data_IF_399661567869
#
_entry.id   IF_399661567869
#
_cell.length_a   1.000
_cell.length_b   1.000
_cell.length_c   1.000
_cell.angle_alpha   90.00
_cell.angle_beta   90.00
_cell.angle_gamma   90.00
#
_symmetry.space_group_name_H-M   'P 1'
#
loop_
_entity.id
_entity.type
_entity.pdbx_description
1 polymer ?
#
# COMPACT_ATOMS: atom_id res chain seq x y z
N UNK A 1 -23.19 58.35 16.75
CA UNK A 1 -21.81 57.71 16.99
C UNK A 1 -21.45 56.75 18.19
N UNK A 2 -22.18 55.28 18.42
CA UNK A 2 -22.23 54.69 19.31
C UNK A 2 -21.00 53.38 19.24
N UNK A 3 -20.53 53.19 18.31
CA UNK A 3 -19.78 51.94 18.13
C UNK A 3 -18.13 51.86 18.92
N UNK A 4 -17.88 53.02 18.65
CA UNK A 4 -16.31 53.20 19.30
C UNK A 4 -16.14 52.70 20.61
N UNK A 5 -17.30 53.51 21.53
CA UNK A 5 -17.67 53.28 23.01
C UNK A 5 -17.50 51.98 23.45
N UNK A 6 -18.59 51.16 23.27
CA UNK A 6 -18.30 49.90 23.18
C UNK A 6 -16.83 48.97 23.15
N UNK A 7 -16.27 49.23 21.93
CA UNK A 7 -15.18 48.47 21.62
C UNK A 7 -13.89 48.69 22.58
N UNK A 8 -13.73 49.92 23.60
CA UNK A 8 -12.61 50.13 24.24
C UNK A 8 -13.54 49.88 25.96
N UNK A 9 -14.80 49.54 25.98
CA UNK A 9 -14.85 49.09 27.21
C UNK A 9 -14.28 47.70 27.55
N UNK A 10 -14.79 46.97 26.47
CA UNK A 10 -14.21 45.74 25.88
C UNK A 10 -12.45 45.02 26.66
N UNK A 11 -11.52 46.19 25.95
CA UNK A 11 -10.41 46.26 26.47
C UNK A 11 -9.92 46.30 27.95
N UNK A 12 -10.48 47.25 28.59
CA UNK A 12 -10.52 47.31 29.93
C UNK A 12 -10.74 46.32 30.89
N UNK A 13 -12.42 45.06 30.57
CA UNK A 13 -12.57 44.30 31.48
C UNK A 13 -11.39 43.20 31.04
N UNK A 14 -10.45 43.22 30.12
CA UNK A 14 -9.31 41.90 29.60
C UNK A 14 -8.31 42.71 31.22
N UNK A 15 -7.91 44.03 31.59
CA UNK A 15 -6.81 43.89 32.55
C UNK A 15 -7.46 43.48 33.97
N UNK A 16 -8.67 43.65 34.02
CA UNK A 16 -9.05 42.99 35.11
C UNK A 16 -9.03 41.71 35.67
N UNK A 17 -9.62 40.96 34.70
CA UNK A 17 -9.67 39.34 34.55
C UNK A 17 -7.68 38.93 34.72
N UNK A 18 -6.87 39.98 34.17
CA UNK A 18 -6.07 38.94 33.72
C UNK A 18 -5.03 39.31 35.61
N UNK A 19 -5.61 40.56 36.11
CA UNK A 19 -4.79 40.85 37.32
C UNK A 19 -6.08 39.80 38.46
N UNK A 20 -7.41 39.32 38.29
CA UNK A 20 -7.53 38.23 39.38
C UNK A 20 -6.71 36.71 39.12
N UNK A 21 -6.72 36.68 37.97
CA UNK A 21 -5.78 35.21 37.26
C UNK A 21 -4.01 35.52 38.28
N UNK A 22 -3.69 36.38 37.93
CA UNK A 22 -2.25 37.14 38.79
C UNK A 22 -2.25 36.90 40.10
N UNK A 23 -3.26 37.57 41.04
CA UNK A 23 -3.59 37.23 42.18
C UNK A 23 -4.05 35.91 42.93
N UNK A 24 -4.52 35.10 41.86
CA UNK A 24 -5.18 33.74 42.25
C UNK A 24 -3.86 32.89 42.00
N UNK A 25 -3.07 33.11 41.15
CA UNK A 25 -1.54 32.31 40.71
C UNK A 25 -0.37 32.52 42.27
N UNK A 26 -1.07 33.10 43.24
CA UNK A 26 0.08 32.87 44.53
C UNK A 26 -0.61 32.32 45.64
N UNK A 27 -2.06 30.93 44.85
CA UNK A 27 -2.32 30.34 45.93
C UNK A 27 -1.32 28.94 45.47
N UNK A 28 -0.67 27.97 46.43
CA UNK A 28 0.44 27.23 46.20
C UNK A 28 -0.41 26.06 45.10
N UNK A 29 -2.15 25.80 45.57
CA UNK A 29 -2.86 25.28 45.10
C UNK A 29 -3.22 25.14 43.57
N UNK A 30 -3.27 26.10 43.31
CA UNK A 30 -3.49 26.51 41.75
C UNK A 30 -2.41 26.50 40.92
N UNK A 31 -0.96 27.00 41.62
CA UNK A 31 0.19 26.78 41.23
C UNK A 31 0.22 25.62 41.09
N UNK A 32 0.30 24.50 42.18
CA UNK A 32 0.21 23.43 41.65
C UNK A 32 -0.75 22.66 40.81
N UNK A 33 -1.68 22.70 40.75
CA UNK A 33 -2.48 22.32 39.22
C UNK A 33 -2.29 22.60 38.32
N UNK A 34 -2.22 24.21 38.20
CA UNK A 34 -1.22 24.19 36.57
C UNK A 34 0.32 24.15 36.43
N UNK A 35 1.29 23.67 37.10
CA UNK A 35 2.09 23.25 36.79
C UNK A 35 2.03 21.55 36.11
N UNK A 36 0.71 20.67 37.46
CA UNK A 36 0.68 19.68 36.82
C UNK A 36 -0.43 19.37 35.38
N UNK A 37 -0.93 20.02 35.01
CA UNK A 37 -1.81 20.09 33.82
C UNK A 37 -0.65 20.75 32.42
N UNK A 38 0.23 21.51 32.48
CA UNK A 38 1.32 21.68 31.94
C UNK A 38 2.35 20.45 32.04
N UNK A 39 2.82 19.72 32.97
CA UNK A 39 3.23 18.42 32.72
C UNK A 39 2.61 17.00 31.92
N UNK A 40 1.18 17.20 32.12
CA UNK A 40 0.08 16.03 31.00
C UNK A 40 0.34 16.51 30.13
N UNK A 41 -0.07 18.00 29.35
CA UNK A 41 0.04 18.08 28.48
C UNK A 41 1.89 18.15 27.39
N UNK A 42 2.57 18.12 28.03
CA UNK A 42 3.99 17.67 27.61
C UNK A 42 4.28 16.14 27.19
N UNK A 43 3.83 15.56 28.66
CA UNK A 43 3.89 13.94 28.29
C UNK A 43 2.93 13.67 27.07
N UNK A 44 1.65 14.02 27.17
CA UNK A 44 0.77 14.32 25.84
C UNK A 44 1.55 14.27 24.62
N UNK A 45 1.86 15.30 24.60
CA UNK A 45 2.46 16.13 23.13
C UNK A 45 3.89 14.88 23.03
N UNK A 46 4.94 14.68 23.61
CA UNK A 46 5.53 13.50 23.76
C UNK A 46 5.19 12.41 23.40
N UNK A 47 4.26 11.85 23.70
CA UNK A 47 3.55 9.99 23.52
C UNK A 47 3.03 10.37 21.90
N UNK A 48 2.34 10.92 21.66
CA UNK A 48 2.00 11.48 20.19
C UNK A 48 3.12 11.45 19.01
N UNK A 49 3.98 12.34 19.33
CA UNK A 49 4.94 12.21 18.56
C UNK A 49 5.73 10.24 18.16
N UNK A 50 6.03 10.02 19.03
CA UNK A 50 6.30 8.22 19.71
C UNK A 50 5.67 7.73 18.91
N UNK A 51 4.41 7.40 18.78
CA UNK A 51 3.31 6.75 17.58
C UNK A 51 3.35 6.79 16.46
N UNK A 52 3.28 8.54 16.04
CA UNK A 52 3.85 8.83 14.39
C UNK A 52 4.78 7.89 14.13
N UNK A 53 6.29 8.32 14.66
CA UNK A 53 7.25 7.46 14.73
C UNK A 53 7.01 6.49 14.33
N UNK A 54 7.29 5.99 15.29
CA UNK A 54 6.84 4.22 15.38
C UNK A 54 6.32 3.53 13.94
N UNK A 55 5.10 3.73 13.88
CA UNK A 55 4.24 3.77 12.63
C UNK A 55 4.63 4.13 11.35
N UNK A 56 5.98 5.10 11.13
CA UNK A 56 6.47 5.62 10.08
C UNK A 56 7.57 4.34 10.01
N UNK A 57 7.81 3.90 10.68
CA UNK A 57 9.27 2.92 11.27
C UNK A 57 8.30 1.58 10.72
N UNK A 58 7.32 1.40 11.05
CA UNK A 58 6.93 0.09 10.92
C UNK A 58 5.81 -0.15 8.84
N UNK A 59 5.81 0.59 8.76
CA UNK A 59 5.70 1.45 7.36
C UNK A 59 6.82 1.17 6.64
N UNK A 60 8.15 1.73 6.80
CA UNK A 60 9.50 1.52 6.00
C UNK A 60 9.75 -0.09 6.31
N UNK A 61 9.56 -0.52 7.38
CA UNK A 61 9.92 -2.24 7.32
C UNK A 61 8.86 -2.84 6.58
N UNK A 62 7.80 -2.52 6.45
CA UNK A 62 6.81 -3.44 5.20
C UNK A 62 7.25 -3.14 3.96
N UNK A 63 7.43 -1.99 3.51
CA UNK A 63 8.30 -1.62 2.28
C UNK A 63 9.61 -2.24 1.94
N UNK A 64 10.12 -2.19 2.81
CA UNK A 64 11.84 -3.00 2.52
C UNK A 64 10.91 -4.77 2.82
N UNK A 65 10.42 -5.29 3.55
CA UNK A 65 10.71 -6.80 3.55
C UNK A 65 9.58 -7.23 2.34
N UNK A 66 9.06 -6.42 1.30
CA UNK A 66 7.95 -6.84 0.29
C UNK A 66 9.19 -6.34 -0.99
N UNK A 67 10.07 -5.48 -0.83
CA UNK A 67 10.73 -5.28 -1.89
C UNK A 67 12.04 -6.40 -1.92
N UNK A 68 12.65 -6.72 -0.38
CA UNK A 68 13.06 -7.97 -0.22
C UNK A 68 12.61 -9.66 -0.88
N UNK A 69 11.72 -9.68 -0.26
CA UNK A 69 11.13 -10.72 -0.84
C UNK A 69 10.52 -11.03 -2.05
N UNK A 70 10.54 -9.37 -3.09
CA UNK A 70 10.54 -9.54 -4.39
C UNK A 70 11.77 -9.66 -5.25
N UNK A 71 12.74 -9.30 -4.51
CA UNK A 71 13.99 -9.80 -4.99
C UNK A 71 14.78 -10.95 -4.61
N UNK A 72 14.15 -11.59 -3.73
CA UNK A 72 14.35 -12.80 -3.71
C UNK A 72 13.68 -14.19 -4.68
N UNK A 73 12.35 -13.56 -5.04
CA UNK A 73 11.55 -14.81 -5.74
C UNK A 73 12.27 -14.33 -7.22
N UNK A 74 12.47 -12.97 -7.44
CA UNK A 74 13.77 -12.98 -8.50
C UNK A 74 14.74 -13.81 -9.15
N UNK A 75 15.75 -13.80 -7.95
CA UNK A 75 16.76 -14.23 -7.93
C UNK A 75 16.57 -16.11 -7.80
N UNK A 76 15.07 -16.87 -7.08
CA UNK A 76 15.25 -17.53 -7.38
C UNK A 76 14.46 -18.10 -8.72
N UNK A 77 13.98 -17.46 -9.84
CA UNK A 77 13.12 -17.39 -10.80
C UNK A 77 14.76 -17.35 -11.57
N UNK A 78 15.99 -16.49 -11.27
CA UNK A 78 16.68 -16.24 -12.18
C UNK A 78 18.06 -17.41 -12.16
N UNK A 79 17.57 -18.32 -10.81
CA UNK A 79 18.04 -19.17 -10.56
C UNK A 79 17.69 -20.66 -11.66
N UNK A 80 16.52 -21.00 -11.54
CA UNK A 80 15.39 -21.57 -12.23
C UNK A 80 15.82 -21.85 -13.72
N UNK A 81 15.85 -20.74 -13.92
CA UNK A 81 16.21 -20.08 -15.72
C UNK A 81 17.33 -21.11 -15.95
N UNK A 82 18.72 -20.42 -15.09
CA UNK A 82 19.72 -21.19 -15.63
C UNK A 82 19.99 -22.70 -15.49
N UNK A 83 19.05 -23.42 -14.28
CA UNK A 83 18.85 -24.57 -14.35
C UNK A 83 18.50 -25.54 -15.61
N UNK A 84 17.35 -24.71 -15.98
CA UNK A 84 16.66 -24.75 -17.18
C UNK A 84 17.86 -24.93 -18.65
N UNK A 85 18.47 -23.81 -18.73
CA UNK A 85 19.62 -23.79 -19.70
C UNK A 85 20.57 -25.05 -19.16
N UNK A 86 20.83 -24.90 -18.30
CA UNK A 86 21.63 -26.29 -17.99
C UNK A 86 21.49 -27.14 -18.82
N UNK A 87 20.08 -28.04 -18.46
CA UNK A 87 19.40 -29.43 -18.44
C UNK A 87 19.39 -29.99 -20.23
N UNK A 88 19.77 -31.51 -20.10
CA UNK A 88 19.55 -32.16 -21.34
C UNK A 88 18.52 -31.88 -22.46
N UNK A 89 17.56 -31.52 -21.76
CA UNK A 89 16.20 -31.25 -22.09
C UNK A 89 16.16 -30.21 -23.24
N UNK A 90 16.49 -28.57 -22.42
CA UNK A 90 16.77 -27.30 -23.12
C UNK A 90 18.04 -27.72 -24.79
N UNK A 91 19.26 -28.69 -24.07
CA UNK A 91 20.33 -28.95 -25.25
C UNK A 91 19.84 -29.89 -26.35
N UNK A 92 18.95 -30.82 -25.76
CA UNK A 92 17.74 -31.56 -26.81
C UNK A 92 17.10 -30.54 -27.96
N UNK A 93 16.15 -29.57 -27.49
CA UNK A 93 15.16 -28.89 -28.06
C UNK A 93 16.03 -27.57 -28.53
N UNK A 94 17.42 -27.26 -28.38
CA UNK A 94 17.54 -25.97 -28.95
C UNK A 94 19.16 -27.09 -30.11
N UNK A 95 19.40 -28.13 -30.05
CA UNK A 95 20.10 -29.33 -31.26
C UNK A 95 18.96 -29.09 -32.22
N UNK A 96 17.67 -30.00 -31.96
CA UNK A 96 16.36 -29.74 -32.94
C UNK A 96 15.91 -28.52 -33.76
N UNK A 97 15.66 -27.77 -33.37
CA UNK A 97 15.54 -26.56 -33.43
C UNK A 97 16.90 -25.93 -34.67
N UNK A 98 18.25 -25.84 -33.84
CA UNK A 98 19.12 -24.90 -34.47
C UNK A 98 19.72 -25.76 -35.69
N UNK A 99 20.15 -27.02 -34.85
CA UNK A 99 20.82 -27.71 -36.16
C UNK A 99 20.29 -29.45 -36.97
N UNK A 100 18.35 -29.26 -36.54
CA UNK A 100 17.58 -30.20 -37.14
C UNK A 100 18.05 -31.65 -36.80
N UNK A 101 18.98 -31.67 -35.67
CA UNK A 101 19.30 -33.03 -35.21
C UNK A 101 18.00 -33.65 -34.04
N UNK A 102 18.09 -35.05 -34.78
CA UNK A 102 17.51 -36.22 -33.94
C UNK A 102 18.44 -37.13 -32.92
N UNK A 103 17.65 -37.93 -31.87
CA UNK A 103 18.27 -38.85 -30.87
C UNK A 103 18.14 -39.58 -32.46
N UNK A 104 19.10 -40.74 -32.27
CA UNK A 104 19.41 -41.67 -32.25
C UNK A 104 18.31 -42.50 -32.65
N UNK A 105 18.06 -43.32 -33.92
CA UNK A 105 16.51 -43.90 -34.14
C UNK A 105 15.50 -43.61 -34.80
N UNK A 106 15.67 -41.49 -34.31
CA UNK A 106 14.73 -41.08 -35.05
C UNK A 106 14.80 -40.20 -36.41
N UNK A 107 13.47 -40.34 -36.97
CA UNK A 107 14.06 -39.13 -38.41
C UNK A 107 13.00 -37.68 -38.28
N UNK A 108 13.78 -37.07 -39.11
CA UNK A 108 13.86 -36.07 -39.05
C UNK A 108 13.07 -35.77 -40.53
N UNK A 109 11.86 -35.14 -40.88
CA UNK A 109 10.63 -34.52 -41.48
C UNK A 109 11.11 -33.15 -41.87
N UNK A 110 11.36 -32.37 -42.85
CA UNK A 110 11.35 -31.29 -43.22
C UNK A 110 9.79 -31.12 -44.23
N UNK A 111 9.07 -30.65 -43.42
CA UNK A 111 7.59 -30.45 -43.83
C UNK A 111 7.85 -28.80 -44.59
N UNK A 112 7.28 -28.48 -45.64
CA UNK A 112 7.38 -27.08 -46.41
C UNK A 112 5.73 -26.29 -45.62
N UNK A 113 6.80 -25.07 -45.34
CA UNK A 113 5.37 -24.29 -44.38
C UNK A 113 4.05 -23.55 -45.25
N UNK A 114 4.12 -24.35 -46.42
CA UNK A 114 3.18 -24.04 -46.98
C UNK A 114 1.35 -25.33 -46.82
N UNK A 115 2.61 -26.35 -46.79
CA UNK A 115 1.89 -28.01 -45.92
C UNK A 115 1.50 -27.84 -45.06
N UNK A 116 2.40 -27.19 -43.77
CA UNK A 116 2.13 -27.54 -42.95
C UNK A 116 0.89 -26.51 -42.41
N UNK A 117 1.24 -25.31 -42.84
CA UNK A 117 -0.18 -24.39 -42.12
C UNK A 117 -1.34 -25.06 -42.77
N UNK A 118 -1.43 -25.45 -44.39
CA UNK A 118 -2.69 -25.74 -44.70
C UNK A 118 -2.87 -27.31 -43.73
N UNK A 119 -2.16 -27.89 -42.96
CA UNK A 119 -2.78 -28.95 -42.09
C UNK A 119 -2.47 -28.93 -40.90
N UNK A 120 -2.38 -27.52 -39.74
CA UNK A 120 -2.25 -27.05 -38.67
C UNK A 120 -3.61 -27.26 -38.21
N UNK A 121 -3.71 -27.47 -36.71
CA UNK A 121 -4.95 -27.10 -36.26
C UNK A 121 -4.85 -25.42 -35.80
N UNK A 122 -6.13 -24.78 -35.61
CA UNK A 122 -6.44 -23.78 -34.81
C UNK A 122 -5.24 -23.58 -33.68
N UNK A 123 -4.28 -22.79 -33.20
CA UNK A 123 -3.89 -22.21 -32.20
C UNK A 123 -5.32 -22.11 -31.39
N UNK A 124 -5.36 -23.04 -30.04
CA UNK A 124 -6.23 -22.63 -29.32
C UNK A 124 -6.13 -20.94 -29.11
N UNK A 125 -7.14 -20.06 -29.36
CA UNK A 125 -7.14 -18.54 -28.84
C UNK A 125 -6.41 -18.52 -27.44
N UNK A 126 -5.23 -17.92 -27.43
CA UNK A 126 -5.16 -17.48 -25.78
C UNK A 126 -6.36 -17.54 -25.26
N UNK A 127 -6.14 -18.21 -24.06
CA UNK A 127 -7.40 -18.34 -23.22
C UNK A 127 -8.24 -17.01 -22.95
N UNK A 128 -9.33 -16.71 -23.55
CA UNK A 128 -9.77 -15.19 -23.74
C UNK A 128 -9.70 -15.06 -22.34
N UNK A 129 -9.15 -13.43 -21.72
CA UNK A 129 -9.27 -13.36 -20.68
C UNK A 129 -10.51 -12.82 -20.96
N UNK A 130 -11.33 -13.60 -19.91
CA UNK A 130 -12.20 -13.21 -19.65
C UNK A 130 -12.13 -11.80 -18.56
N UNK A 131 -11.73 -11.08 -19.39
CA UNK A 131 -11.94 -9.81 -18.58
C UNK A 131 -12.57 -10.02 -16.96
N UNK A 132 -11.75 -10.32 -16.00
CA UNK A 132 -12.25 -10.26 -14.63
C UNK A 132 -12.37 -8.96 -14.45
N UNK A 133 -14.23 -8.66 -14.71
CA UNK A 133 -14.89 -7.67 -13.90
C UNK A 133 -13.90 -7.11 -12.70
N UNK A 134 -13.19 -6.11 -12.91
CA UNK A 134 -12.00 -5.26 -12.03
C UNK A 134 -13.23 -5.87 -10.52
N UNK A 135 -12.64 -6.52 -9.36
CA UNK A 135 -13.72 -6.57 -8.56
C UNK A 135 -13.63 -5.25 -7.75
N UNK A 136 -14.03 -4.54 -7.40
CA UNK A 136 -13.78 -2.96 -6.65
C UNK A 136 -12.66 -3.23 -5.39
N UNK A 137 -11.96 -2.84 -5.20
CA UNK A 137 -11.21 -2.75 -4.04
C UNK A 137 -12.21 -3.28 -2.69
N UNK A 138 -11.41 -4.00 -1.79
CA UNK A 138 -12.14 -4.86 -0.76
C UNK A 138 -12.94 -3.64 0.35
N UNK A 139 -12.13 -2.09 0.28
CA UNK A 139 -12.34 -1.14 1.29
C UNK A 139 -13.77 -0.45 0.10
N UNK A 140 -13.52 -0.48 -1.13
CA UNK A 140 -14.44 0.14 -1.29
C UNK A 140 -16.48 -0.45 -1.43
N UNK A 141 -16.04 -1.76 -1.80
CA UNK A 141 -17.01 -2.88 -1.48
C UNK A 141 -17.63 -2.57 -0.31
N UNK A 142 -16.64 -2.64 0.61
CA UNK A 142 -16.66 -2.65 2.17
C UNK A 142 -17.75 -1.33 2.85
N UNK A 143 -17.06 0.04 1.88
CA UNK A 143 -17.06 1.28 2.24
C UNK A 143 -19.18 1.50 1.54
N UNK A 144 -19.45 0.81 0.82
CA UNK A 144 -20.41 0.93 0.44
C UNK A 144 -21.95 0.22 0.71
N UNK A 145 -21.60 -1.26 1.46
CA UNK A 145 -21.94 -2.04 1.91
C UNK A 145 -22.59 -1.32 3.33
N UNK A 146 -21.53 -1.08 4.16
CA UNK A 146 -22.05 0.13 4.84
C UNK A 146 -22.78 1.19 5.15
N UNK A 147 -22.60 2.04 3.92
CA UNK A 147 -23.48 2.72 3.86
C UNK A 147 -25.09 2.55 3.25
N UNK A 148 -25.13 1.45 2.25
CA UNK A 148 -26.69 0.77 2.28
C UNK A 148 -26.91 0.39 3.11
N UNK A 149 -26.42 -0.23 4.43
CA UNK A 149 -26.84 -0.48 5.71
C UNK A 149 -27.48 0.46 6.14
N UNK A 150 -26.74 1.42 6.40
CA UNK A 150 -27.12 2.61 7.32
C UNK A 150 -28.44 3.57 6.76
N UNK A 151 -28.20 3.67 5.25
CA UNK A 151 -29.50 4.07 5.04
C UNK A 151 -30.28 3.36 4.32
N UNK A 152 -30.72 2.02 4.53
CA UNK A 152 -31.58 1.14 4.03
C UNK A 152 -31.58 0.91 2.66
N UNK A 153 -30.38 1.54 1.69
CA UNK A 153 -30.53 0.92 0.35
C UNK A 153 -30.49 -0.50 0.22
N UNK A 154 -31.76 -0.89 -0.08
CA UNK A 154 -32.02 -2.33 -0.92
C UNK A 154 -30.47 -2.66 -1.96
N UNK A 155 -29.72 -3.75 -1.66
CA UNK A 155 -28.68 -4.01 -2.65
C UNK A 155 -29.75 -5.27 -3.07
N UNK A 156 -30.22 -4.77 -4.51
CA UNK A 156 -30.23 -6.36 -5.50
C UNK A 156 -29.18 -6.15 -6.35
#
# INVERSE_FOLDING_TARGET
MPKIQQFLSRFRSYGQQVRAFVLNLRDIRTLGQLVFLVMVLLVSWSGIKSIQANYDLQKQIGEIKQQNNLKKLENANITLENEYYKSSQYLELTARQNFGLAKPGETVLLVPKSVALANTVATPAAPTETVATQKLPTWQQNFQDWVDYLLHRNSN
#
